data_IF_333014951108
#
_entry.id   IF_333014951108
#
_cell.length_a   1.000
_cell.length_b   1.000
_cell.length_c   1.000
_cell.angle_alpha   90.00
_cell.angle_beta   90.00
_cell.angle_gamma   90.00
#
_symmetry.space_group_name_H-M   'P 1'
#
loop_
_entity.id
_entity.type
_entity.pdbx_description
1 polymer ?
#
# COMPACT_ATOMS: atom_id res chain seq x y z
N UNK A 1 4.66 -31.59 -8.44
CA UNK A 1 4.18 -32.39 -7.04
C UNK A 1 3.13 -31.21 -6.60
N UNK A 2 1.59 -31.33 -6.39
CA UNK A 2 0.64 -30.76 -6.61
C UNK A 2 1.06 -29.76 -4.92
N UNK A 3 1.20 -28.41 -4.97
CA UNK A 3 1.15 -27.87 -3.73
C UNK A 3 -0.60 -27.24 -3.06
N UNK A 4 -1.56 -28.02 -3.49
CA UNK A 4 -2.77 -27.55 -3.06
C UNK A 4 -2.32 -26.63 -1.56
N UNK A 5 -2.31 -25.41 -1.07
CA UNK A 5 -2.55 -24.80 -0.54
C UNK A 5 -2.41 -23.37 -0.59
N UNK A 6 -4.69 -23.69 -0.49
CA UNK A 6 -4.85 -22.33 -1.01
C UNK A 6 -4.51 -21.19 0.54
N UNK A 7 -3.93 -19.64 -0.76
CA UNK A 7 -3.18 -18.71 0.05
C UNK A 7 -3.84 -17.88 0.93
N UNK A 8 -5.33 -17.55 1.11
CA UNK A 8 -6.31 -17.51 1.77
C UNK A 8 -6.56 -18.06 2.87
N UNK A 9 -6.26 -19.44 3.04
CA UNK A 9 -6.38 -19.78 4.64
C UNK A 9 -5.45 -19.37 5.65
N UNK A 10 -4.40 -18.42 5.20
CA UNK A 10 -3.74 -17.96 6.10
C UNK A 10 -3.77 -16.07 6.52
N UNK A 11 -4.58 -15.66 6.25
CA UNK A 11 -4.99 -14.55 6.32
C UNK A 11 -5.97 -14.05 6.96
N UNK A 12 -6.77 -14.75 7.24
CA UNK A 12 -8.45 -14.72 7.70
C UNK A 12 -8.37 -15.47 9.10
N UNK A 13 -8.15 -14.58 10.00
CA UNK A 13 -8.81 -14.61 11.35
C UNK A 13 -7.71 -15.28 12.59
N UNK A 14 -7.53 -14.97 14.15
CA UNK A 14 -8.82 -14.10 14.37
C UNK A 14 -8.17 -12.44 14.85
N UNK A 15 -8.80 -11.48 14.54
CA UNK A 15 -9.16 -10.63 15.70
C UNK A 15 -9.67 -11.35 17.00
N UNK A 16 -8.63 -12.00 17.52
CA UNK A 16 -9.00 -12.61 19.10
C UNK A 16 -9.20 -11.27 19.54
N UNK A 17 -10.47 -10.82 20.15
CA UNK A 17 -10.54 -9.16 20.54
C UNK A 17 -9.63 -9.32 21.77
N UNK A 18 -9.88 -10.85 22.72
CA UNK A 18 -8.98 -10.72 23.93
C UNK A 18 -7.71 -10.51 24.54
N UNK A 19 -7.22 -9.93 23.30
CA UNK A 19 -6.10 -9.19 23.41
C UNK A 19 -5.88 -7.24 23.50
N UNK A 20 -7.42 -7.05 23.27
CA UNK A 20 -7.76 -5.75 23.50
C UNK A 20 -8.42 -5.74 24.59
N UNK A 21 -8.41 -4.04 25.45
CA UNK A 21 -9.25 -3.42 26.69
C UNK A 21 -10.68 -4.05 26.77
N UNK A 22 -11.23 -3.28 25.29
CA UNK A 22 -12.92 -2.83 25.53
C UNK A 22 -13.07 -4.09 24.91
N UNK A 23 -13.00 -5.37 24.81
CA UNK A 23 -13.76 -6.71 24.19
C UNK A 23 -13.78 -7.42 25.62
N UNK A 24 -12.92 -7.04 26.60
CA UNK A 24 -12.88 -7.94 28.16
C UNK A 24 -13.91 -7.57 28.69
N UNK A 25 -14.61 -6.08 28.31
CA UNK A 25 -15.57 -5.25 29.58
C UNK A 25 -16.92 -5.04 28.39
N UNK A 26 -16.88 -5.71 27.10
CA UNK A 26 -18.12 -5.98 26.17
C UNK A 26 -19.14 -6.55 27.10
N UNK A 27 -20.41 -6.37 26.70
CA UNK A 27 -21.21 -7.26 27.18
C UNK A 27 -21.24 -8.64 26.73
N UNK A 28 -21.99 -10.14 27.71
CA UNK A 28 -22.14 -11.28 27.35
C UNK A 28 -22.58 -11.64 26.46
N UNK A 29 -23.31 -11.14 25.71
CA UNK A 29 -23.95 -11.16 24.56
C UNK A 29 -23.56 -10.59 23.22
N UNK A 30 -22.82 -9.74 23.43
CA UNK A 30 -22.48 -9.04 22.46
C UNK A 30 -20.85 -10.13 21.79
N UNK A 31 -19.77 -10.77 22.76
CA UNK A 31 -19.31 -11.25 23.08
C UNK A 31 -19.83 -13.26 22.24
N UNK A 32 -21.17 -13.65 22.94
CA UNK A 32 -21.64 -14.40 22.27
C UNK A 32 -22.23 -14.67 20.82
N UNK A 33 -22.21 -13.15 20.38
CA UNK A 33 -22.84 -13.16 19.18
C UNK A 33 -21.64 -12.69 18.39
N UNK A 34 -20.65 -12.14 18.50
CA UNK A 34 -19.33 -12.05 17.91
C UNK A 34 -18.96 -13.43 17.24
N UNK A 35 -18.67 -14.29 18.37
CA UNK A 35 -18.15 -15.85 18.70
C UNK A 35 -19.26 -16.18 17.71
N UNK A 36 -20.33 -16.37 17.43
CA UNK A 36 -21.03 -16.97 16.70
C UNK A 36 -21.00 -16.57 15.13
N UNK A 37 -20.89 -15.22 14.65
CA UNK A 37 -20.35 -14.79 13.58
C UNK A 37 -18.92 -15.05 13.32
N UNK A 38 -18.24 -15.35 13.65
CA UNK A 38 -16.69 -15.40 13.81
C UNK A 38 -17.02 -17.22 13.55
N UNK A 39 -17.36 -18.05 14.09
CA UNK A 39 -17.51 -19.41 14.14
C UNK A 39 -18.80 -19.82 12.47
N UNK A 40 -19.28 -19.04 12.40
CA UNK A 40 -20.26 -19.53 11.16
C UNK A 40 -20.56 -18.37 10.23
N UNK A 41 -19.90 -17.19 10.21
CA UNK A 41 -20.02 -16.26 9.39
C UNK A 41 -19.30 -16.51 7.96
N UNK A 42 -19.52 -17.20 6.60
CA UNK A 42 -19.01 -16.97 5.84
C UNK A 42 -18.22 -16.00 5.67
N UNK A 43 -17.45 -15.81 5.47
CA UNK A 43 -16.37 -13.96 4.73
C UNK A 43 -16.28 -14.87 3.27
N UNK A 44 -17.03 -13.68 2.38
CA UNK A 44 -17.37 -14.33 0.67
C UNK A 44 -16.05 -13.27 0.80
N UNK A 45 -15.21 -14.24 -0.28
CA UNK A 45 -14.03 -13.30 -0.99
C UNK A 45 -14.33 -11.79 -1.15
N UNK A 46 -13.53 -11.15 -0.61
CA UNK A 46 -14.16 -9.79 -1.04
C UNK A 46 -13.60 -9.52 -2.92
N UNK A 47 -14.32 -8.97 -3.45
CA UNK A 47 -14.23 -8.57 -4.74
C UNK A 47 -14.76 -7.14 -4.87
N UNK A 48 -13.35 -6.36 -5.36
CA UNK A 48 -13.82 -5.04 -6.37
C UNK A 48 -14.61 -4.75 -7.67
N UNK A 49 -15.96 -4.47 -7.84
CA UNK A 49 -16.41 -4.30 -8.84
C UNK A 49 -16.92 -2.79 -9.67
N UNK A 50 -16.59 -2.72 -11.00
CA UNK A 50 -16.49 -1.93 -11.49
C UNK A 50 -17.06 -1.93 -13.03
N UNK A 51 -17.91 -0.88 -13.02
CA UNK A 51 -19.20 -0.94 -14.10
C UNK A 51 -18.62 -0.27 -15.49
N UNK A 52 -18.95 -0.79 -16.37
CA UNK A 52 -18.54 -0.96 -18.13
C UNK A 52 -19.43 -0.64 -19.08
N UNK A 53 -19.45 -0.38 -19.69
CA UNK A 53 -20.26 -0.23 -20.77
C UNK A 53 -20.90 -1.81 -21.15
N UNK A 54 -22.15 -2.09 -20.40
CA UNK A 54 -22.91 -3.50 -21.01
C UNK A 54 -22.82 -4.57 -19.97
N UNK A 55 -21.47 -4.24 -19.00
CA UNK A 55 -21.37 -5.25 -18.17
C UNK A 55 -20.68 -4.69 -16.30
N UNK A 56 -20.01 -5.63 -15.97
CA UNK A 56 -19.38 -5.33 -15.02
C UNK A 56 -17.65 -6.04 -15.01
N UNK A 57 -16.89 -5.14 -14.38
CA UNK A 57 -15.58 -6.21 -13.85
C UNK A 57 -15.62 -6.64 -12.70
N UNK A 58 -15.20 -7.67 -12.43
CA UNK A 58 -14.71 -8.29 -11.31
C UNK A 58 -13.66 -9.11 -10.92
N UNK A 59 -13.37 -8.28 -9.79
CA UNK A 59 -11.80 -8.78 -9.23
C UNK A 59 -11.27 -8.60 -8.04
N UNK A 60 -10.73 -9.54 -7.49
CA UNK A 60 -10.19 -9.83 -6.44
C UNK A 60 -9.53 -8.28 -5.92
N UNK A 61 -9.80 -8.40 -4.46
CA UNK A 61 -8.97 -6.83 -3.70
C UNK A 61 -7.52 -7.43 -3.92
N UNK A 62 -6.59 -6.47 -4.04
CA UNK A 62 -5.11 -6.36 -3.92
C UNK A 62 -4.95 -6.44 -2.57
N UNK A 63 -4.04 -6.98 -1.87
CA UNK A 63 -3.36 -6.72 -0.36
C UNK A 63 -2.25 -5.76 -0.76
N UNK A 64 -2.61 -4.60 -0.96
CA UNK A 64 -1.29 -3.22 -0.77
C UNK A 64 -0.67 -3.43 0.36
N UNK A 65 0.47 -2.93 0.18
CA UNK A 65 1.63 -2.68 1.06
C UNK A 65 1.33 -2.21 2.10
N UNK A 66 1.36 -1.84 3.46
CA UNK A 66 1.17 -1.22 4.68
C UNK A 66 3.05 -1.38 5.58
N UNK A 67 2.67 0.35 5.54
CA UNK A 67 4.04 0.28 6.11
C UNK A 67 3.98 0.23 7.66
N UNK A 68 4.81 -0.82 7.89
CA UNK A 68 5.28 -1.28 9.74
C UNK A 68 5.03 -2.61 9.60
N UNK A 69 3.93 -3.25 8.51
CA UNK A 69 4.30 -4.74 8.81
C UNK A 69 5.24 -5.63 7.92
N UNK A 70 5.53 -6.76 8.24
CA UNK A 70 6.62 -7.06 7.50
C UNK A 70 6.92 -7.37 6.03
N UNK A 71 7.95 -6.80 6.08
CA UNK A 71 8.12 -5.71 4.12
C UNK A 71 8.41 -6.50 3.30
N UNK A 72 8.06 -6.20 1.83
CA UNK A 72 8.18 -6.86 1.08
C UNK A 72 10.10 -6.84 0.87
N UNK A 73 10.31 -8.26 0.14
CA UNK A 73 11.92 -8.63 0.29
C UNK A 73 12.63 -7.37 -1.14
N UNK A 74 13.27 -6.46 -0.89
CA UNK A 74 13.74 -5.79 -1.28
C UNK A 74 14.77 -6.10 -1.68
N UNK A 75 15.09 -5.95 -3.12
CA UNK A 75 16.97 -6.04 -3.96
C UNK A 75 17.40 -4.91 -4.41
N UNK A 76 18.26 -4.08 -3.52
CA UNK A 76 19.28 -3.24 -3.81
C UNK A 76 19.53 -3.57 -4.67
N UNK A 77 19.40 -2.76 -6.30
CA UNK A 77 20.13 -2.83 -7.58
C UNK A 77 20.87 -1.50 -7.77
N UNK A 78 21.42 -0.96 -6.93
CA UNK A 78 22.27 0.45 -6.50
C UNK A 78 23.86 0.09 -6.06
N UNK A 79 24.39 0.78 -6.70
CA UNK A 79 26.54 0.36 -5.64
C UNK A 79 26.05 0.91 -4.56
N UNK A 80 25.55 2.25 -4.24
CA UNK A 80 25.18 2.63 -2.77
C UNK A 80 23.74 1.87 -2.26
N UNK A 81 23.91 1.24 -1.32
CA UNK A 81 22.59 0.83 -0.30
C UNK A 81 22.63 2.34 0.83
N UNK A 82 21.10 2.06 0.37
CA UNK A 82 20.31 3.22 1.46
C UNK A 82 20.17 3.44 3.11
N UNK A 83 20.65 3.73 3.90
CA UNK A 83 20.45 4.34 5.30
C UNK A 83 19.23 3.37 5.66
N UNK A 84 19.69 2.90 7.04
CA UNK A 84 18.47 2.61 7.85
C UNK A 84 17.14 3.44 7.91
N UNK A 85 17.79 5.07 7.46
CA UNK A 85 16.20 5.57 7.39
C UNK A 85 15.54 6.38 5.88
N UNK A 86 16.25 5.62 5.11
CA UNK A 86 16.14 5.85 4.38
C UNK A 86 15.28 5.00 3.82
N UNK A 87 15.64 3.14 3.91
CA UNK A 87 14.72 2.52 4.16
C UNK A 87 13.32 2.59 4.56
N UNK A 88 13.12 3.06 5.94
CA UNK A 88 12.41 3.37 6.42
C UNK A 88 11.07 4.31 5.46
N UNK A 89 11.95 5.28 4.75
CA UNK A 89 11.12 6.33 4.12
C UNK A 89 10.77 5.58 2.73
N UNK A 90 11.56 4.72 2.34
CA UNK A 90 11.26 4.10 1.12
C UNK A 90 9.57 2.98 1.27
N UNK A 91 9.89 2.30 2.72
CA UNK A 91 8.64 1.41 2.62
C UNK A 91 7.40 2.29 3.63
N UNK A 92 7.57 3.52 4.26
CA UNK A 92 6.42 4.76 3.83
C UNK A 92 6.33 4.97 2.31
N UNK A 93 7.14 5.37 1.85
CA UNK A 93 6.78 5.95 0.49
C UNK A 93 5.70 4.76 -0.66
N UNK A 94 6.33 3.34 -0.46
CA UNK A 94 5.62 2.66 -1.20
C UNK A 94 4.62 1.91 -1.05
N UNK A 95 4.34 2.29 0.36
CA UNK A 95 3.05 1.55 1.30
C UNK A 95 2.13 2.94 0.42
N UNK A 96 2.29 3.94 0.73
CA UNK A 96 1.32 5.46 0.68
C UNK A 96 1.43 5.25 -0.84
N UNK A 97 1.89 4.95 -1.90
CA UNK A 97 2.22 5.30 -3.30
C UNK A 97 1.09 4.57 -3.99
N UNK A 98 0.62 3.52 -3.07
CA UNK A 98 -0.30 2.49 -3.53
C UNK A 98 -1.91 3.01 -3.39
N UNK A 99 -2.26 4.04 -2.60
CA UNK A 99 -3.38 5.19 -2.60
C UNK A 99 -3.32 5.67 -3.56
N UNK A 100 -2.48 5.94 -4.64
CA UNK A 100 -2.21 7.24 -5.56
C UNK A 100 -3.07 6.55 -6.87
N UNK A 101 -4.01 7.60 -7.27
CA UNK A 101 -3.91 6.97 -9.00
C UNK A 101 -3.17 7.13 -9.79
N UNK A 102 -2.74 6.08 -10.39
CA UNK A 102 -1.87 5.69 -11.92
C UNK A 102 -1.85 6.72 -12.49
N UNK A 103 -0.89 7.05 -13.53
CA UNK A 103 0.79 6.93 -13.12
C UNK A 103 1.08 7.84 -11.80
N UNK A 104 1.41 6.92 -11.21
CA UNK A 104 2.03 7.67 -9.46
C UNK A 104 3.34 7.18 -9.20
N UNK A 105 3.85 8.90 -8.65
CA UNK A 105 5.06 9.33 -8.29
C UNK A 105 4.95 9.87 -6.95
N UNK A 106 5.41 9.35 -5.85
CA UNK A 106 5.38 10.11 -4.43
C UNK A 106 6.64 9.91 -3.98
N UNK A 107 7.18 11.40 -3.19
CA UNK A 107 8.44 11.73 -2.68
C UNK A 107 7.93 11.96 -1.17
N UNK A 108 8.99 11.01 -0.11
CA UNK A 108 8.77 11.21 1.32
C UNK A 108 10.48 11.34 2.18
N UNK A 109 10.35 12.07 3.08
CA UNK A 109 11.26 12.06 4.12
C UNK A 109 10.68 12.64 5.57
N UNK A 110 11.40 11.80 6.65
CA UNK A 110 10.85 11.34 7.71
C UNK A 110 9.32 11.05 7.84
N UNK A 111 8.97 10.01 7.07
CA UNK A 111 7.80 9.80 7.10
C UNK A 111 6.52 10.24 7.04
N UNK A 112 7.16 11.47 6.02
CA UNK A 112 6.05 12.41 5.38
C UNK A 112 5.95 12.42 3.65
N UNK A 113 5.06 12.78 3.53
CA UNK A 113 4.68 13.11 1.84
C UNK A 113 5.28 14.39 1.72
N UNK A 114 6.44 15.00 0.72
CA UNK A 114 7.14 15.75 -0.21
C UNK A 114 6.24 16.45 -1.07
N UNK A 115 5.77 15.46 -1.87
CA UNK A 115 4.89 15.91 -3.18
C UNK A 115 4.78 14.21 -4.04
N UNK A 116 3.32 14.59 -4.75
CA UNK A 116 2.41 13.56 -5.29
C UNK A 116 2.21 14.08 -6.58
N UNK A 117 2.84 13.25 -7.55
CA UNK A 117 2.40 13.03 -8.91
C UNK A 117 1.39 12.00 -9.21
N UNK A 118 0.08 12.40 -9.60
CA UNK A 118 -0.72 11.60 -9.88
C UNK A 118 -1.17 11.48 -11.20
N UNK A 119 -2.46 10.39 -11.46
CA UNK A 119 -3.17 10.63 -13.12
C UNK A 119 -2.70 11.57 -14.37
N UNK A 120 -1.38 11.48 -14.34
CA UNK A 120 -0.79 11.43 -15.73
C UNK A 120 -0.14 10.61 -16.53
N UNK A 121 -0.79 10.72 -17.82
CA UNK A 121 -0.61 9.91 -19.07
C UNK A 121 0.96 8.41 -19.29
N UNK A 122 1.56 9.69 -18.73
CA UNK A 122 3.48 9.49 -18.50
C UNK A 122 3.84 9.88 -17.66
N UNK A 123 4.39 8.65 -16.80
CA UNK A 123 5.03 8.47 -15.85
C UNK A 123 6.72 9.92 -15.14
N UNK A 124 7.01 10.44 -16.28
CA UNK A 124 7.86 11.24 -16.64
C UNK A 124 6.94 12.49 -16.14
N UNK A 125 5.89 12.95 -16.60
CA UNK A 125 5.09 13.89 -16.26
C UNK A 125 4.41 13.86 -14.84
N UNK A 126 4.42 12.80 -14.08
CA UNK A 126 4.31 12.38 -12.93
C UNK A 126 5.11 12.76 -12.06
N UNK A 127 6.25 12.28 -12.37
CA UNK A 127 7.60 12.93 -11.85
C UNK A 127 7.89 14.02 -11.68
N UNK A 128 7.77 14.74 -13.06
CA UNK A 128 7.90 16.52 -12.94
C UNK A 128 6.64 17.00 -11.80
N UNK A 129 5.61 16.63 -11.97
CA UNK A 129 4.48 17.38 -11.09
C UNK A 129 4.81 16.92 -9.67
N UNK A 130 5.02 15.91 -8.97
CA UNK A 130 5.65 15.64 -7.62
C UNK A 130 6.47 16.66 -7.60
N UNK A 131 7.52 16.63 -8.03
CA UNK A 131 9.00 17.73 -7.73
C UNK A 131 8.48 18.91 -8.00
N UNK A 132 7.56 19.63 -8.42
CA UNK A 132 6.78 20.98 -9.44
C UNK A 132 6.18 21.50 -7.77
N UNK A 133 5.40 20.14 -7.46
CA UNK A 133 4.55 20.67 -6.12
C UNK A 133 5.02 20.53 -4.85
N UNK A 134 6.50 20.46 -4.91
CA UNK A 134 6.96 20.23 -3.51
C UNK A 134 7.96 21.30 -3.73
N UNK A 135 8.30 21.92 -4.97
CA UNK A 135 8.82 23.65 -5.00
C UNK A 135 7.98 24.07 -4.55
N UNK A 136 6.95 24.72 -5.24
CA UNK A 136 5.84 25.39 -4.74
C UNK A 136 5.39 25.36 -3.57
N UNK A 137 5.42 24.60 -2.55
CA UNK A 137 5.55 24.08 -1.44
C UNK A 137 6.88 24.81 -0.36
N UNK A 138 7.47 25.09 -1.16
CA UNK A 138 9.24 25.53 -0.53
C UNK A 138 10.16 23.87 0.23
N UNK A 139 9.67 22.98 -0.24
CA UNK A 139 9.93 21.86 0.55
C UNK A 139 11.10 21.31 -0.06
N UNK A 140 12.53 21.26 0.62
CA UNK A 140 13.26 21.16 -0.03
C UNK A 140 13.27 19.00 -0.07
N UNK A 141 13.87 18.73 -1.53
CA UNK A 141 13.66 17.12 -1.38
C UNK A 141 14.88 16.66 -1.54
N UNK A 142 15.88 16.92 -0.81
CA UNK A 142 17.46 16.33 -0.71
C UNK A 142 17.26 15.20 0.22
N UNK A 143 17.55 14.21 -0.13
CA UNK A 143 17.66 12.68 0.61
C UNK A 143 16.18 12.63 0.69
N UNK A 144 15.51 12.58 -0.30
CA UNK A 144 14.22 12.27 0.04
C UNK A 144 14.03 11.06 -0.69
N UNK A 145 13.39 9.77 -0.41
CA UNK A 145 12.49 8.68 -1.00
C UNK A 145 11.67 8.87 -1.88
N UNK A 146 11.82 8.07 -3.18
CA UNK A 146 10.70 8.10 -4.38
C UNK A 146 10.36 6.65 -4.54
N UNK A 147 8.73 6.82 -4.57
CA UNK A 147 8.21 5.38 -4.82
C UNK A 147 7.25 5.61 -5.93
N UNK A 148 7.03 5.07 -7.09
CA UNK A 148 6.61 4.78 -8.21
C UNK A 148 5.64 3.56 -7.98
N UNK A 149 4.59 3.97 -8.63
CA UNK A 149 3.19 2.34 -8.66
C UNK A 149 3.26 1.19 -9.42
N UNK A 150 4.25 1.57 -10.54
CA UNK A 150 4.94 0.84 -11.30
C UNK A 150 6.71 1.01 -11.59
N UNK A 151 6.83 -0.22 -12.76
CA UNK A 151 8.39 0.78 -13.03
C UNK A 151 8.65 1.73 -13.62
N UNK A 152 9.76 2.48 -14.01
CA UNK A 152 10.02 3.32 -14.86
C UNK A 152 10.60 2.57 -16.15
N UNK A 153 9.92 2.78 -17.21
CA UNK A 153 10.59 2.19 -18.95
C UNK A 153 11.39 2.59 -18.91
N UNK A 154 11.94 4.22 -18.65
CA UNK A 154 13.17 4.47 -19.35
C UNK A 154 13.65 5.39 -18.09
N UNK A 155 15.01 5.69 -18.07
CA UNK A 155 15.39 6.09 -17.09
C UNK A 155 15.07 7.87 -17.02
N UNK A 156 14.72 8.47 -17.72
CA UNK A 156 13.84 10.16 -17.92
C UNK A 156 12.73 10.16 -16.36
N UNK A 157 12.35 9.39 -16.66
CA UNK A 157 11.49 9.08 -15.16
C UNK A 157 12.22 9.36 -14.03
N UNK A 158 13.38 9.01 -13.86
CA UNK A 158 13.72 8.43 -12.54
C UNK A 158 14.88 9.89 -12.46
N UNK A 159 15.16 10.15 -13.57
CA UNK A 159 16.25 11.67 -14.00
C UNK A 159 15.24 13.21 -13.59
N UNK A 160 13.99 12.99 -14.28
CA UNK A 160 13.40 14.25 -13.99
C UNK A 160 13.03 15.22 -12.89
#
# INVERSE_FOLDING_TARGET
LAMSGDPVARAHLPLDPGRVGWWREAASEHRTSAAFLAAHGRLPEPRTLRTVSGGLLAQSVPSPPFYGLESAEWKVVTRRTPSVRELDDLDFAWSAVAGVKSNAILLARDGATLGIGMGQVSRVDASELAVRKAAAAGLDLSGCALASDAFFPFRDGVGA
#
